data_IF_890672683209
#
_entry.id   IF_890672683209
#
_cell.length_a   1.000
_cell.length_b   1.000
_cell.length_c   1.000
_cell.angle_alpha   90.00
_cell.angle_beta   90.00
_cell.angle_gamma   90.00
#
_symmetry.space_group_name_H-M   'P 1'
#
loop_
_entity.id
_entity.type
_entity.pdbx_description
1 polymer ?
#
# COMPACT_ATOMS: atom_id res chain seq x y z
N UNK A 1 -12.52 7.77 -6.73
CA UNK A 1 -12.60 6.33 -7.12
C UNK A 1 -11.70 5.22 -7.49
N UNK A 2 -11.30 4.10 -6.71
CA UNK A 2 -10.60 3.06 -6.67
C UNK A 2 -11.01 1.54 -7.33
N UNK A 3 -11.24 1.47 -8.07
CA UNK A 3 -11.80 0.20 -8.79
C UNK A 3 -10.63 -0.57 -8.66
N UNK A 4 -10.69 -2.16 -8.53
CA UNK A 4 -9.29 -3.19 -8.31
C UNK A 4 -8.77 -3.70 -7.10
N UNK A 5 -9.78 -3.17 -5.93
CA UNK A 5 -8.76 -3.48 -4.70
C UNK A 5 -8.84 -4.66 -4.81
N UNK A 6 -9.61 -5.59 -5.18
CA UNK A 6 -9.49 -7.26 -5.48
C UNK A 6 -8.06 -7.58 -5.91
N UNK A 7 -7.18 -6.70 -5.79
CA UNK A 7 -5.90 -6.72 -6.48
C UNK A 7 -5.03 -6.22 -5.00
N UNK A 8 -5.68 -5.99 -4.36
CA UNK A 8 -4.45 -5.31 -3.23
C UNK A 8 -4.68 -6.48 -2.13
N UNK A 9 -3.47 -7.09 -1.02
CA UNK A 9 -3.36 -7.76 -0.36
C UNK A 9 -2.67 -6.88 0.41
N UNK A 10 -3.55 -7.25 1.90
CA UNK A 10 -2.64 -7.22 3.00
C UNK A 10 -2.46 -8.26 3.86
N UNK A 11 -0.98 -7.99 3.84
CA UNK A 11 0.01 -8.88 5.20
C UNK A 11 -0.19 -8.34 6.75
N UNK A 12 -0.53 -9.02 7.53
CA UNK A 12 -0.85 -8.83 8.73
C UNK A 12 -0.14 -9.65 9.39
N UNK A 13 1.21 -9.34 10.29
CA UNK A 13 2.04 -10.37 11.20
C UNK A 13 1.12 -10.52 12.56
N UNK A 14 0.63 -12.36 12.38
CA UNK A 14 0.13 -12.62 13.32
C UNK A 14 0.79 -12.44 14.46
N UNK A 15 2.03 -12.52 14.91
CA UNK A 15 2.58 -12.17 16.01
C UNK A 15 2.38 -10.61 16.20
N UNK A 16 1.72 -9.71 15.64
CA UNK A 16 1.56 -8.03 15.67
C UNK A 16 2.41 -7.72 16.03
N UNK A 17 4.17 -7.77 15.83
CA UNK A 17 5.10 -7.21 16.36
C UNK A 17 5.61 -5.98 15.20
N UNK A 18 4.78 -5.93 13.89
CA UNK A 18 5.08 -5.01 12.61
C UNK A 18 3.81 -4.81 11.85
N UNK A 19 3.74 -3.91 11.79
CA UNK A 19 2.66 -3.26 10.94
C UNK A 19 2.28 -3.89 9.75
N UNK A 20 1.08 -3.49 9.41
CA UNK A 20 0.30 -4.27 7.87
C UNK A 20 0.99 -4.20 6.92
N UNK A 21 1.68 -4.27 5.65
CA UNK A 21 2.46 -4.60 4.92
C UNK A 21 1.45 -4.76 3.22
N UNK A 22 1.15 -4.00 2.24
CA UNK A 22 0.49 -4.06 1.21
C UNK A 22 0.86 -4.48 0.19
N UNK A 23 0.22 -4.96 -0.35
CA UNK A 23 0.69 -5.59 -1.87
C UNK A 23 -0.23 -5.34 -2.99
N UNK A 24 0.18 -4.59 -3.82
CA UNK A 24 -0.88 -4.52 -5.00
C UNK A 24 -0.41 -5.61 -5.97
N UNK A 25 -1.14 -6.61 -6.49
CA UNK A 25 -0.90 -7.38 -7.23
C UNK A 25 -0.79 -7.28 -8.81
N UNK A 26 -1.96 -6.40 -9.33
CA UNK A 26 -2.15 -5.81 -10.40
C UNK A 26 -0.66 -4.71 -10.85
N UNK A 27 -0.25 -3.99 -9.83
CA UNK A 27 0.87 -2.75 -10.26
C UNK A 27 2.27 -3.45 -9.87
N UNK A 28 1.97 -4.44 -9.27
CA UNK A 28 3.95 -5.55 -8.74
C UNK A 28 4.10 -3.97 -7.56
N UNK A 29 3.54 -3.71 -6.70
CA UNK A 29 4.15 -2.84 -5.57
C UNK A 29 3.58 -3.02 -4.89
N UNK A 30 4.70 -2.68 -3.85
CA UNK A 30 4.76 -3.56 -1.91
C UNK A 30 5.11 -2.26 -1.26
N UNK A 31 3.72 -1.87 -0.50
CA UNK A 31 4.21 -0.45 0.51
C UNK A 31 3.29 -0.78 1.69
N UNK A 32 3.52 0.60 2.67
CA UNK A 32 3.06 0.84 3.69
C UNK A 32 1.78 1.18 3.38
N UNK A 33 0.54 0.86 4.40
CA UNK A 33 -0.78 1.54 4.45
C UNK A 33 -0.96 2.90 3.55
N UNK A 34 -0.52 3.96 4.24
CA UNK A 34 -0.57 5.32 3.35
C UNK A 34 -0.25 5.39 1.98
N UNK A 35 1.30 4.83 1.27
CA UNK A 35 1.24 4.99 0.23
C UNK A 35 0.39 3.96 -0.88
N UNK A 36 0.19 2.92 0.19
CA UNK A 36 -1.08 2.07 -0.85
C UNK A 36 -2.14 3.10 -1.07
N UNK A 37 -2.92 3.54 -0.13
CA UNK A 37 -3.89 4.46 -0.11
C UNK A 37 -3.54 5.09 -1.30
N UNK A 38 -2.88 5.93 -1.46
CA UNK A 38 -2.70 7.14 -2.59
C UNK A 38 -2.00 6.19 -4.06
N UNK A 39 -1.73 5.22 -3.92
CA UNK A 39 -1.66 3.94 -5.01
C UNK A 39 -2.48 3.63 -5.76
N UNK A 40 -3.54 3.44 -4.74
CA UNK A 40 -4.78 2.82 -5.01
C UNK A 40 -5.87 3.77 -6.02
N UNK A 41 -6.09 5.08 -5.23
CA UNK A 41 -6.61 5.97 -5.84
C UNK A 41 -6.01 7.03 -7.38
N UNK A 42 -4.70 6.37 -7.35
CA UNK A 42 -3.87 6.99 -8.66
C UNK A 42 -4.23 6.61 -10.03
N UNK A 43 -4.21 7.21 -11.15
CA UNK A 43 -4.82 6.93 -12.29
C UNK A 43 -4.29 5.69 -12.99
N UNK A 44 -2.99 5.38 -12.58
CA UNK A 44 -1.67 4.64 -12.57
C UNK A 44 -2.27 3.27 -12.55
N UNK A 45 -3.18 2.71 -10.99
CA UNK A 45 -4.05 1.91 -11.10
C UNK A 45 -5.01 1.47 -11.39
N UNK A 46 -6.09 2.57 -11.53
CA UNK A 46 -7.10 1.88 -12.04
C UNK A 46 -6.66 1.90 -14.27
N UNK A 47 -6.04 2.34 -14.63
CA UNK A 47 -5.58 2.37 -16.54
C UNK A 47 -5.37 0.60 -16.21
N UNK A 48 -4.24 0.22 -15.27
CA UNK A 48 -3.63 -1.21 -15.40
C UNK A 48 -5.04 -1.87 -15.13
N UNK A 49 -6.09 -1.58 -13.98
CA UNK A 49 -7.32 -2.48 -13.68
C UNK A 49 -8.07 -2.69 -15.34
N UNK A 50 -8.26 -1.72 -15.47
CA UNK A 50 -8.91 -1.27 -17.32
C UNK A 50 -8.39 -2.47 -18.52
N UNK A 51 -7.19 -1.46 -18.33
CA UNK A 51 -6.58 -2.69 -19.55
C UNK A 51 -6.25 -3.83 -19.51
N UNK A 52 -6.54 -4.78 -18.00
CA UNK A 52 -6.61 -5.76 -18.33
C UNK A 52 -8.09 -6.42 -17.99
N UNK A 53 -9.08 -5.95 -17.33
CA UNK A 53 -9.93 -6.69 -16.84
C UNK A 53 -11.14 -5.87 -18.13
N UNK A 54 -11.06 -4.81 -18.52
CA UNK A 54 -11.93 -3.94 -19.45
C UNK A 54 -11.05 -3.75 -20.76
N UNK A 55 -10.11 -4.93 -21.73
CA UNK A 55 -9.24 -4.12 -22.75
C UNK A 55 -10.00 -3.43 -23.89
N UNK A 56 -10.95 -3.72 -23.98
CA UNK A 56 -12.02 -3.45 -25.11
C UNK A 56 -12.48 -1.84 -24.71
N UNK A 57 -12.19 -1.14 -23.63
CA UNK A 57 -12.75 -0.30 -23.02
C UNK A 57 -11.57 0.61 -22.84
N UNK A 58 -10.52 0.38 -23.40
CA UNK A 58 -8.86 0.74 -23.35
C UNK A 58 -8.09 0.68 -24.58
N UNK A 59 -8.12 1.81 -25.79
CA UNK A 59 -7.93 1.89 -26.67
C UNK A 59 -6.55 2.84 -26.53
N UNK A 60 -5.66 3.15 -25.31
CA UNK A 60 -4.53 3.72 -25.18
C UNK A 60 -3.68 3.02 -24.15
N UNK A 61 -2.85 3.76 -24.03
CA UNK A 61 -1.52 2.89 -23.38
C UNK A 61 -1.30 3.68 -22.55
N UNK A 62 -0.68 3.36 -21.87
CA UNK A 62 0.05 3.89 -20.00
C UNK A 62 0.73 5.11 -20.74
N UNK A 63 1.70 4.67 -21.46
CA UNK A 63 2.40 5.97 -22.09
C UNK A 63 1.65 7.14 -22.63
N UNK A 64 0.46 7.22 -23.13
CA UNK A 64 0.15 8.19 -23.55
C UNK A 64 -0.80 8.85 -22.89
N UNK A 65 -1.52 7.94 -21.02
CA UNK A 65 -1.73 8.42 -20.04
C UNK A 65 -0.84 9.54 -19.65
N UNK A 66 0.37 9.26 -19.81
CA UNK A 66 1.65 9.88 -19.14
C UNK A 66 1.94 11.35 -20.01
N UNK A 67 1.63 11.55 -21.31
CA UNK A 67 1.59 12.43 -21.95
C UNK A 67 0.59 13.28 -21.95
N UNK A 68 -1.02 13.13 -21.92
CA UNK A 68 -2.25 13.58 -22.02
C UNK A 68 -2.89 13.67 -20.77
N UNK A 69 -3.05 14.55 -20.26
CA UNK A 69 -4.02 14.49 -18.84
C UNK A 69 -5.95 14.08 -19.58
N UNK A 70 -6.12 14.39 -20.72
CA UNK A 70 -7.44 14.51 -20.87
C UNK A 70 -7.30 12.68 -20.59
N UNK A 71 -6.54 11.47 -21.33
CA UNK A 71 -6.45 9.99 -21.34
C UNK A 71 -6.74 10.17 -19.61
N UNK A 72 -5.94 10.75 -18.47
CA UNK A 72 -5.74 9.98 -17.18
C UNK A 72 -7.36 10.40 -16.51
N UNK A 73 -7.98 11.23 -17.47
CA UNK A 73 -9.27 11.60 -16.61
C UNK A 73 -10.12 10.32 -17.55
N UNK A 74 -10.42 10.47 -18.87
CA UNK A 74 -11.66 8.84 -19.50
C UNK A 74 -11.00 7.96 -18.80
N UNK A 75 -9.71 7.41 -18.62
CA UNK A 75 -9.79 6.66 -17.57
C UNK A 75 -9.97 6.33 -16.59
N UNK A 76 -9.88 7.06 -15.66
CA UNK A 76 -10.52 7.35 -14.41
C UNK A 76 -12.49 7.34 -14.52
N UNK A 77 -12.62 8.04 -15.50
CA UNK A 77 -14.62 8.07 -15.83
C UNK A 77 -14.86 6.79 -16.07
N UNK A 78 -13.96 6.27 -16.61
CA UNK A 78 -14.73 4.53 -17.28
C UNK A 78 -13.98 3.69 -16.15
N UNK A 79 -12.91 3.67 -15.33
CA UNK A 79 -12.85 3.07 -14.46
C UNK A 79 -14.02 3.13 -13.15
N UNK A 80 -14.40 4.46 -13.16
CA UNK A 80 -15.78 5.12 -11.91
C UNK A 80 -16.95 4.26 -12.22
N UNK A 81 -17.14 4.11 -13.63
CA UNK A 81 -18.56 3.33 -14.43
C UNK A 81 -18.17 1.64 -13.77
N UNK A 82 -16.88 1.13 -14.24
CA UNK A 82 -16.75 -0.21 -13.97
C UNK A 82 -16.94 -0.62 -12.27
N UNK A 83 -15.83 0.42 -11.75
CA UNK A 83 -16.61 0.50 -10.03
C UNK A 83 -18.23 0.58 -9.80
N UNK A 84 -19.08 1.21 -10.81
CA UNK A 84 -20.35 1.31 -10.16
C UNK A 84 -21.12 0.06 -10.62
N UNK A 85 -20.79 -0.43 -11.63
CA UNK A 85 -21.44 -2.10 -12.33
C UNK A 85 -21.13 -2.94 -11.49
N UNK A 86 -19.85 -3.21 -11.31
CA UNK A 86 -19.29 -4.76 -10.64
C UNK A 86 -18.73 -4.07 -9.26
N UNK A 87 -18.54 -2.66 -8.78
CA UNK A 87 -17.77 -2.67 -7.58
C UNK A 87 -16.33 -2.58 -7.42
N UNK A 88 -16.04 -1.69 -6.15
CA UNK A 88 -14.63 -1.30 -6.39
C UNK A 88 -13.68 -2.84 -5.92
N UNK A 89 -14.74 -4.07 -5.38
CA UNK A 89 -13.85 -5.34 -5.11
C UNK A 89 -13.15 -5.48 -3.52
N UNK A 90 -13.01 -5.88 -2.84
CA UNK A 90 -12.77 -6.32 -1.37
C UNK A 90 -10.86 -6.72 -1.42
N UNK A 91 -10.34 -5.61 -0.13
CA UNK A 91 -8.61 -5.97 -0.14
C UNK A 91 -8.63 -7.61 0.48
N UNK A 92 -7.95 -8.30 0.25
CA UNK A 92 -7.49 -9.65 0.51
C UNK A 92 -6.88 -9.32 1.93
N UNK A 93 -7.23 -9.94 2.82
CA UNK A 93 -6.26 -9.78 3.96
C UNK A 93 -5.23 -11.60 4.54
N UNK A 94 -4.32 -11.51 4.19
CA UNK A 94 -3.72 -12.60 4.75
C UNK A 94 -2.48 -12.92 6.07
N UNK A 95 -3.01 -13.58 6.72
CA UNK A 95 -2.08 -13.67 8.08
C UNK A 95 -0.58 -14.43 7.90
N UNK A 96 0.40 -13.46 7.31
CA UNK A 96 1.57 -13.66 7.15
C UNK A 96 2.55 -13.28 7.53
N UNK A 97 3.41 -13.24 8.14
CA UNK A 97 4.52 -12.81 8.37
C UNK A 97 5.03 -11.64 7.63
N UNK A 98 5.31 -10.49 7.18
CA UNK A 98 5.96 -9.62 6.36
C UNK A 98 7.35 -9.73 6.21
N UNK A 99 8.05 -9.98 6.61
CA UNK A 99 9.55 -10.34 6.36
C UNK A 99 9.98 -11.81 5.64
N UNK A 100 8.57 -12.64 5.94
CA UNK A 100 8.14 -13.70 4.71
C UNK A 100 7.91 -13.48 3.49
N UNK A 101 7.39 -12.78 3.31
CA UNK A 101 6.75 -12.34 1.70
C UNK A 101 8.08 -12.04 0.90
N UNK A 102 8.36 -12.68 0.21
CA UNK A 102 9.54 -11.81 -0.81
C UNK A 102 9.10 -10.61 -1.65
N UNK A 103 8.25 -10.41 -1.95
CA UNK A 103 7.79 -8.83 -2.25
C UNK A 103 8.31 -7.97 -1.29
N UNK A 104 8.44 -7.93 0.53
CA UNK A 104 8.90 -7.18 0.87
C UNK A 104 9.97 -7.19 1.48
N UNK A 105 11.02 -7.92 0.46
CA UNK A 105 12.40 -8.14 1.18
C UNK A 105 12.70 -7.43 0.30
N UNK A 106 13.46 -6.85 1.60
CA UNK A 106 14.52 -5.59 2.00
C UNK A 106 13.81 -3.96 2.57
N UNK A 107 12.60 -4.26 2.81
CA UNK A 107 11.89 -3.20 3.55
C UNK A 107 12.57 -3.85 5.10
N UNK A 108 12.95 -2.25 5.51
CA UNK A 108 13.32 -2.39 6.90
C UNK A 108 12.26 -2.36 7.63
N UNK A 109 11.41 -2.14 7.41
CA UNK A 109 9.71 -1.81 7.98
C UNK A 109 9.34 -3.39 8.47
N UNK A 110 9.66 -4.15 7.23
CA UNK A 110 9.30 -5.63 7.67
C UNK A 110 9.63 -6.57 8.86
N UNK A 111 10.84 -5.77 9.41
CA UNK A 111 11.50 -6.37 10.62
C UNK A 111 11.26 -5.66 11.82
N UNK A 112 10.64 -7.09 12.81
CA UNK A 112 10.50 -6.26 13.95
C UNK A 112 11.85 -5.33 15.03
N UNK A 113 11.45 -4.43 14.85
CA UNK A 113 12.10 -3.19 15.84
C UNK A 113 12.65 -3.93 16.59
N UNK A 114 13.84 -4.09 17.39
CA UNK A 114 14.56 -4.66 18.80
C UNK A 114 13.73 -4.08 19.78
N UNK A 115 13.12 -4.31 20.32
CA UNK A 115 12.52 -3.91 21.78
C UNK A 115 13.52 -3.29 22.86
N UNK A 116 13.83 -2.26 22.82
CA UNK A 116 15.12 -1.76 23.97
C UNK A 116 14.51 -1.55 24.81
N UNK A 117 14.36 -2.01 26.20
CA UNK A 117 14.25 -1.94 27.24
C UNK A 117 14.32 -0.45 27.67
N UNK A 118 13.79 0.00 27.65
CA UNK A 118 13.82 1.43 28.54
C UNK A 118 14.22 1.36 29.71
N UNK A 119 15.82 1.51 30.15
CA UNK A 119 16.58 1.65 31.06
C UNK A 119 16.32 2.73 31.77
N UNK A 120 15.69 2.59 32.81
CA UNK A 120 15.18 3.65 33.58
C UNK A 120 16.03 4.59 34.84
N UNK A 121 16.86 4.80 33.94
CA UNK A 121 18.29 5.01 34.98
C UNK A 121 18.16 6.29 35.80
N UNK A 122 17.40 5.93 36.80
CA UNK A 122 17.54 6.86 38.28
C UNK A 122 19.47 7.47 37.91
N UNK A 123 19.14 8.77 37.58
CA UNK A 123 20.59 9.49 38.06
C UNK A 123 20.96 9.70 39.50
N UNK A 124 21.59 8.99 40.21
CA UNK A 124 22.07 9.90 41.42
C UNK A 124 22.00 11.60 41.94
N UNK A 125 20.97 11.78 42.54
CA UNK A 125 20.65 13.19 42.96
C UNK A 125 22.20 13.42 43.50
N UNK A 126 23.00 14.62 43.03
CA UNK A 126 24.10 14.87 43.74
C UNK A 126 23.72 15.63 44.62
N UNK A 127 24.79 15.69 45.45
CA UNK A 127 24.41 16.54 47.46
C UNK A 127 24.27 17.73 47.35
N UNK A 128 23.54 17.87 48.11
CA UNK A 128 23.06 19.57 48.60
C UNK A 128 24.19 20.20 49.08
N UNK A 129 24.47 21.52 48.39
CA UNK A 129 25.64 22.13 48.76
C UNK A 129 25.17 23.31 49.71
N UNK A 130 25.90 22.74 50.93
CA UNK A 130 25.96 23.66 52.15
C UNK A 130 26.77 25.05 52.41
N UNK A 131 25.34 25.74 52.89
CA UNK A 131 26.58 27.03 54.05
C UNK A 131 27.49 28.38 52.98
#
# INVERSE_FOLDING_TARGET
>A
MSAGLQYVWEYRSPSKMVQPHYQCKLCSLSRVQHDMVDHVKGWKHSFRYMKKNHPDKVIWEEEDGVKDPAIRKAVKVAAAEVEKAEGRGQIRVILKEPYLVLAFKGLRECFPRPIIPRNNEMRPMGPPFGE
#
